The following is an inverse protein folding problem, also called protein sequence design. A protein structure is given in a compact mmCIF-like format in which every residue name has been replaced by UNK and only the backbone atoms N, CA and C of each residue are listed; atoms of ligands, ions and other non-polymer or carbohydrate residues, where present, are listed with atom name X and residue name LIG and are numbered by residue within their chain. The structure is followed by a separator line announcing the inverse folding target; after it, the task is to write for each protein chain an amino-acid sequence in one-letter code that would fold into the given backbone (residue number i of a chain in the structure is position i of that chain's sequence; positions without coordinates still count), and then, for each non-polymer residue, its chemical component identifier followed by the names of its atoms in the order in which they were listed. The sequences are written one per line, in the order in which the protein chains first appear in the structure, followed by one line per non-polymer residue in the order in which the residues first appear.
data_IF_815569021350
#
_entry.id   IF_815569021350
#
_cell.length_a   1.000
_cell.length_b   1.000
_cell.length_c   1.000
_cell.angle_alpha   90.00
_cell.angle_beta   90.00
_cell.angle_gamma   90.00
#
_symmetry.space_group_name_H-M   'P 1'
#
loop_
_entity.id
_entity.type
_entity.pdbx_description
1 polymer ?
#
# COMPACT_ATOMS: atom_id res chain seq x y z
N UNK A 1 -12.16 26.60 -21.08
CA UNK A 1 -12.23 25.94 -20.45
C UNK A 1 -11.46 25.61 -19.30
N UNK A 2 -12.14 25.38 -18.11
CA UNK A 2 -10.86 25.33 -17.21
C UNK A 2 -11.05 24.00 -16.48
N UNK A 3 -9.29 23.73 -16.08
CA UNK A 3 -8.73 22.53 -15.51
C UNK A 3 -8.47 22.33 -14.10
N UNK A 4 -8.92 21.60 -13.37
CA UNK A 4 -8.61 20.69 -12.38
C UNK A 4 -7.50 19.72 -12.18
N UNK A 5 -6.51 20.08 -11.04
CA UNK A 5 -5.71 18.50 -10.59
C UNK A 5 -6.42 17.74 -9.63
N UNK A 6 -6.27 16.69 -9.43
CA UNK A 6 -7.08 15.80 -8.38
C UNK A 6 -5.34 15.41 -7.40
N UNK A 7 -5.69 15.59 -6.27
CA UNK A 7 -4.93 15.42 -5.05
C UNK A 7 -5.34 14.07 -4.85
N UNK A 8 -4.09 12.74 -4.49
CA UNK A 8 -4.94 11.50 -4.46
C UNK A 8 -4.07 11.06 -3.37
N UNK A 9 -4.58 10.15 -1.87
CA UNK A 9 -4.18 10.07 -1.22
C UNK A 9 -4.22 8.69 -1.02
N UNK A 10 -3.15 7.65 -0.96
CA UNK A 10 -3.08 5.93 -0.56
C UNK A 10 -3.64 6.09 1.05
N UNK A 11 -4.36 5.06 1.05
CA UNK A 11 -5.11 4.88 2.04
C UNK A 11 -5.05 3.47 2.57
N UNK A 12 -5.53 2.98 3.66
CA UNK A 12 -5.30 1.83 4.29
C UNK A 12 -6.57 0.54 3.29
N UNK A 13 -7.16 1.52 2.82
CA UNK A 13 -8.43 0.94 1.95
C UNK A 13 -8.07 1.54 0.47
N UNK A 14 -6.90 1.35 0.40
CA UNK A 14 -6.31 2.08 -1.47
C UNK A 14 -6.39 3.67 -1.79
N UNK A 15 -6.06 3.99 -2.46
CA UNK A 15 -6.06 5.49 -3.08
C UNK A 15 -7.68 6.18 -2.74
N UNK A 16 -7.59 7.13 -2.08
CA UNK A 16 -8.47 8.63 -2.44
C UNK A 16 -8.33 9.23 -2.97
N UNK A 17 -9.28 9.93 -3.94
CA UNK A 17 -9.00 11.71 -4.19
C UNK A 17 -9.74 12.51 -3.06
N UNK A 18 -8.84 13.22 -2.57
CA UNK A 18 -9.05 14.08 -1.54
C UNK A 18 -8.97 15.44 -1.47
N UNK A 19 -8.58 16.06 -3.01
CA UNK A 19 -8.27 17.26 -3.10
C UNK A 19 -8.63 17.48 -4.65
N UNK A 20 -9.15 18.56 -4.55
CA UNK A 20 -9.10 19.30 -6.41
C UNK A 20 -8.41 20.75 -6.32
N UNK A 21 -7.81 21.01 -6.66
CA UNK A 21 -6.77 22.01 -7.51
C UNK A 21 -7.11 22.68 -8.59
N UNK A 22 -7.81 23.69 -8.60
CA UNK A 22 -8.38 24.97 -9.47
C UNK A 22 -7.53 25.82 -9.80
N UNK A 23 -7.19 25.98 -10.94
CA UNK A 23 -6.80 27.54 -11.69
C UNK A 23 -7.59 28.59 -11.93
N UNK A 24 -7.67 29.56 -11.21
CA UNK A 24 -8.37 30.70 -11.43
C UNK A 24 -7.58 31.84 -12.48
N UNK A 25 -8.62 32.35 -13.27
CA UNK A 25 -8.04 33.56 -14.01
C UNK A 25 -7.03 35.07 -13.12
N UNK A 26 -7.42 34.89 -11.62
CA UNK A 26 -6.57 36.04 -11.02
C UNK A 26 -7.07 35.45 -9.93
N UNK A 27 -5.96 36.28 -9.04
CA UNK A 27 -5.21 35.74 -7.58
C UNK A 27 -6.43 36.21 -6.67
N UNK A 28 -6.95 35.42 -5.71
CA UNK A 28 -7.50 35.51 -4.72
C UNK A 28 -7.01 35.52 -3.24
N UNK A 29 -7.36 35.88 -2.17
CA UNK A 29 -7.03 35.67 -1.21
C UNK A 29 -8.20 35.17 0.17
N UNK A 30 -7.27 34.53 1.20
CA UNK A 30 -8.17 33.34 1.79
C UNK A 30 -9.81 33.94 2.14
N UNK A 31 -9.44 34.97 2.37
CA UNK A 31 -10.60 35.96 3.34
C UNK A 31 -12.14 36.27 2.45
N UNK A 32 -11.67 35.90 0.73
CA UNK A 32 -12.78 35.69 -0.25
C UNK A 32 -13.50 34.48 -0.22
N UNK A 33 -12.99 33.19 -0.02
CA UNK A 33 -13.35 32.02 -0.04
C UNK A 33 -14.21 31.60 1.00
N UNK A 34 -15.04 30.84 0.51
CA UNK A 34 -16.36 30.18 1.26
C UNK A 34 -16.59 28.62 0.88
N UNK A 35 -16.27 27.78 1.98
CA UNK A 35 -16.64 26.24 1.26
C UNK A 35 -18.46 26.21 0.59
N UNK A 36 -18.93 27.17 0.47
CA UNK A 36 -20.38 26.84 -0.67
C UNK A 36 -20.09 26.88 -1.92
N UNK A 37 -18.97 28.09 -1.98
CA UNK A 37 -19.04 28.23 -3.31
C UNK A 37 -18.79 27.68 -4.80
N UNK A 38 -18.07 26.34 -4.12
CA UNK A 38 -18.37 25.31 -5.33
C UNK A 38 -19.17 24.16 -5.15
N UNK A 39 -19.81 23.60 -6.09
CA UNK A 39 -20.43 21.94 -5.79
C UNK A 39 -19.44 21.51 -6.60
N UNK A 40 -19.23 20.51 -6.37
CA UNK A 40 -18.16 18.84 -6.87
C UNK A 40 -18.83 17.54 -6.95
N UNK A 41 -19.29 17.26 -8.36
CA UNK A 41 -19.49 16.68 -8.98
C UNK A 41 -18.64 15.62 -9.44
N UNK A 42 -18.62 14.01 -9.61
CA UNK A 42 -18.10 13.38 -9.88
C UNK A 42 -18.91 11.91 -10.69
N UNK A 43 -18.12 11.37 -12.06
CA UNK A 43 -18.51 10.36 -12.32
C UNK A 43 -17.63 9.32 -12.20
N UNK A 44 -17.68 8.21 -11.93
CA UNK A 44 -16.36 6.88 -11.65
C UNK A 44 -16.72 5.77 -12.52
N UNK A 45 -15.67 6.05 -13.85
CA UNK A 45 -15.69 5.41 -15.06
C UNK A 45 -14.86 3.62 -15.07
N UNK A 46 -14.98 2.60 -15.47
CA UNK A 46 -14.18 1.60 -15.73
C UNK A 46 -13.18 2.69 -16.70
N UNK A 47 -11.67 2.51 -16.71
CA UNK A 47 -10.55 2.99 -17.33
C UNK A 47 -10.50 2.49 -18.84
N UNK A 48 -11.02 1.09 -18.74
CA UNK A 48 -10.44 0.73 -20.11
C UNK A 48 -12.13 0.78 -21.14
N UNK A 49 -13.05 1.05 -20.65
CA UNK A 49 -14.44 0.95 -21.71
C UNK A 49 -15.38 2.44 -21.39
N UNK A 50 -14.48 2.64 -20.50
CA UNK A 50 -15.47 4.44 -20.03
C UNK A 50 -16.63 4.22 -19.70
N UNK A 51 -17.61 2.80 -19.19
CA UNK A 51 -18.93 2.58 -18.84
C UNK A 51 -18.85 3.20 -17.30
N UNK A 52 -19.69 3.32 -16.75
CA UNK A 52 -20.27 3.73 -15.65
C UNK A 52 -20.09 3.12 -15.02
N UNK A 53 -19.19 2.78 -13.20
CA UNK A 53 -19.70 1.36 -12.77
C UNK A 53 -20.64 1.87 -11.74
N UNK A 54 -21.83 0.57 -12.02
CA UNK A 54 -22.80 0.33 -11.17
C UNK A 54 -22.37 -0.86 -10.34
N UNK A 55 -22.33 -1.98 -10.59
CA UNK A 55 -21.88 -3.00 -9.73
C UNK A 55 -20.71 -3.86 -9.88
N UNK A 56 -19.81 -4.47 -9.35
CA UNK A 56 -19.12 -4.92 -9.24
C UNK A 56 -19.37 -6.60 -8.34
N UNK A 57 -19.11 -7.73 -8.62
CA UNK A 57 -19.09 -9.00 -8.38
C UNK A 57 -17.69 -9.56 -7.50
N UNK A 58 -17.48 -9.64 -6.51
CA UNK A 58 -16.14 -9.88 -5.71
C UNK A 58 -17.05 -11.54 -5.24
N UNK A 59 -15.57 -12.23 -4.63
CA UNK A 59 -15.80 -12.93 -4.07
C UNK A 59 -16.56 -12.80 -2.90
N UNK A 60 -17.09 -11.86 -2.01
CA UNK A 60 -18.13 -11.98 -1.48
C UNK A 60 -19.58 -11.86 -1.85
N UNK A 61 -19.47 -11.81 -2.87
CA UNK A 61 -20.90 -11.63 -3.73
C UNK A 61 -20.89 -10.13 -4.37
N UNK A 62 -21.74 -9.66 -5.06
CA UNK A 62 -21.85 -8.31 -5.55
C UNK A 62 -22.01 -6.99 -4.67
N UNK A 63 -21.17 -6.08 -5.14
CA UNK A 63 -20.89 -4.97 -4.66
C UNK A 63 -21.38 -4.05 -5.37
N UNK A 64 -22.25 -2.51 -5.02
CA UNK A 64 -23.29 -1.69 -5.37
C UNK A 64 -22.15 -0.67 -5.14
N UNK A 65 -21.33 0.06 -6.19
CA UNK A 65 -20.88 1.24 -5.92
C UNK A 65 -21.34 2.50 -6.45
N UNK A 66 -21.00 3.38 -5.44
CA UNK A 66 -22.00 4.66 -6.26
C UNK A 66 -20.96 4.88 -7.26
N UNK A 67 -21.70 5.47 -8.51
CA UNK A 67 -21.25 5.56 -9.68
C UNK A 67 -20.86 7.16 -9.62
N UNK A 68 -21.65 7.85 -9.26
CA UNK A 68 -21.41 9.19 -9.53
C UNK A 68 -22.51 10.20 -8.38
N UNK A 69 -21.74 11.37 -8.00
CA UNK A 69 -23.07 11.91 -7.02
C UNK A 69 -22.00 12.98 -6.64
N UNK A 70 -22.95 14.25 -6.10
CA UNK A 70 -21.31 15.29 -5.42
C UNK A 70 -21.27 15.01 -4.45
N UNK A 71 -19.63 15.14 -3.74
CA UNK A 71 -19.13 15.30 -3.06
C UNK A 71 -19.48 16.45 -2.16
N UNK A 72 -19.22 16.43 -0.58
CA UNK A 72 -19.39 17.09 0.38
C UNK A 72 -17.77 17.88 -0.10
N UNK A 73 -18.26 19.44 0.24
CA UNK A 73 -16.61 20.39 0.17
C UNK A 73 -16.57 21.03 1.43
N UNK A 74 -15.94 20.20 2.63
CA UNK A 74 -15.18 21.03 3.81
C UNK A 74 -14.63 21.90 3.85
N UNK A 75 -13.52 22.17 3.02
CA UNK A 75 -12.30 23.44 3.29
C UNK A 75 -12.51 24.08 0.95
N UNK A 76 -12.32 24.88 1.23
CA UNK A 76 -11.90 26.70 -0.07
C UNK A 76 -11.03 27.09 0.53
N UNK A 77 -9.65 27.37 0.16
CA UNK A 77 -8.56 28.15 -0.02
C UNK A 77 -7.46 28.18 -0.70
N UNK A 78 -6.99 29.32 -1.02
CA UNK A 78 -5.66 29.41 -1.73
C UNK A 78 -4.56 28.44 -1.31
N UNK A 79 -3.83 28.14 -2.41
CA UNK A 79 -2.95 27.03 -2.36
C UNK A 79 -1.85 27.25 -3.47
N UNK A 80 -0.98 26.96 -3.35
CA UNK A 80 0.30 26.47 -4.54
C UNK A 80 0.15 25.61 -5.63
N UNK A 81 0.49 25.18 -6.66
CA UNK A 81 0.36 24.50 -7.35
C UNK A 81 0.50 22.58 -6.79
N UNK A 82 0.71 22.95 -6.10
CA UNK A 82 0.73 21.45 -5.27
C UNK A 82 -0.47 21.06 -3.81
N UNK A 83 -1.59 22.54 -3.95
CA UNK A 83 -2.17 22.44 -3.26
C UNK A 83 -1.74 22.49 -1.57
N UNK A 84 -0.36 22.58 -1.43
CA UNK A 84 0.08 23.16 -0.04
C UNK A 84 -0.85 24.76 0.02
N UNK A 85 -1.44 24.85 1.65
CA UNK A 85 -1.90 26.42 2.00
C UNK A 85 -0.91 27.98 1.61
N UNK A 86 -1.76 28.82 0.94
CA UNK A 86 -1.39 30.09 0.86
C UNK A 86 -2.01 31.31 1.49
N UNK A 87 -1.66 32.41 1.56
CA UNK A 87 -2.23 33.66 2.07
C UNK A 87 -2.80 34.05 0.58
N UNK A 88 -2.38 34.08 -0.29
CA UNK A 88 -3.19 34.12 -2.07
C UNK A 88 -2.52 33.34 -2.74
N UNK A 89 -3.36 33.08 -3.80
CA UNK A 89 -2.93 32.21 -5.02
C UNK A 89 -4.12 32.42 -6.27
N UNK A 90 -3.47 32.00 -7.26
CA UNK A 90 -4.60 31.90 -8.51
C UNK A 90 -4.97 30.27 -8.57
N UNK A 91 -4.25 29.63 -7.76
CA UNK A 91 -4.53 28.56 -7.37
C UNK A 91 -5.46 28.21 -6.39
N UNK A 92 -6.76 27.20 -6.42
CA UNK A 92 -7.74 26.97 -5.42
C UNK A 92 -7.60 25.73 -4.81
N UNK A 93 -7.62 25.45 -3.56
CA UNK A 93 -7.57 24.16 -3.27
C UNK A 93 -9.20 23.71 -2.78
N UNK A 94 -9.94 22.74 -2.92
CA UNK A 94 -11.03 22.02 -2.71
C UNK A 94 -10.88 21.23 -2.33
N UNK A 95 -10.82 21.19 -0.64
CA UNK A 95 -11.13 19.67 0.35
C UNK A 95 -12.62 18.77 0.52
N UNK A 96 -12.22 17.66 0.37
CA UNK A 96 -13.30 16.84 0.45
C UNK A 96 -12.84 15.54 1.21
N UNK A 97 -14.19 15.01 1.82
CA UNK A 97 -14.31 13.87 2.58
C UNK A 97 -13.18 12.88 2.56
N UNK A 98 -13.03 11.92 2.96
CA UNK A 98 -12.76 10.16 2.49
C UNK A 98 -12.69 9.37 3.07
N UNK A 99 -12.49 7.79 2.99
CA UNK A 99 -12.33 7.58 3.90
C UNK A 99 -13.64 6.12 3.69
N UNK A 100 -14.38 5.15 4.54
CA UNK A 100 -15.29 4.44 4.18
C UNK A 100 -16.52 4.73 4.09
N UNK A 101 -16.61 5.43 4.70
CA UNK A 101 -18.41 6.53 4.70
C UNK A 101 -18.30 7.26 2.91
N UNK A 102 -17.28 7.60 2.42
CA UNK A 102 -17.40 8.17 1.35
C UNK A 102 -17.02 7.83 -0.06
N UNK A 103 -17.37 6.92 -0.45
CA UNK A 103 -16.88 5.64 -1.53
C UNK A 103 -17.18 6.54 -2.71
N UNK A 104 -17.85 7.52 -3.06
CA UNK A 104 -17.48 8.23 -4.36
C UNK A 104 -15.81 8.92 -4.28
N UNK A 105 -15.19 9.26 -3.07
CA UNK A 105 -13.74 9.63 -3.33
C UNK A 105 -12.26 8.24 -3.52
N UNK A 106 -13.33 6.99 -3.39
CA UNK A 106 -12.05 6.43 -3.76
C UNK A 106 -11.99 5.81 -5.30
N UNK A 107 -10.38 5.77 -5.69
CA UNK A 107 -10.10 5.54 -6.99
C UNK A 107 -9.77 4.48 -7.38
N UNK A 108 -9.96 3.46 -6.47
CA UNK A 108 -9.75 2.01 -7.03
C UNK A 108 -11.18 1.18 -6.45
N UNK A 109 -11.47 0.38 -7.21
CA UNK A 109 -12.21 -1.08 -6.89
C UNK A 109 -12.14 -2.31 -7.43
N UNK A 110 -13.40 -2.98 -7.07
CA UNK A 110 -13.23 -4.63 -7.62
C UNK A 110 -14.37 -4.47 -9.36
N UNK A 111 -13.76 -4.32 -10.63
CA UNK A 111 -14.51 -4.17 -11.80
C UNK A 111 -14.48 -5.33 -12.45
N UNK A 112 -14.91 -6.62 -11.59
CA UNK A 112 -14.11 -8.33 -11.90
C UNK A 112 -13.92 -8.74 -11.48
N UNK A 113 -12.75 -9.23 -11.67
CA UNK A 113 -11.77 -10.64 -10.70
C UNK A 113 -11.03 -9.98 -9.32
N UNK A 114 -10.27 -8.54 -9.66
CA UNK A 114 -9.21 -7.60 -9.56
C UNK A 114 -9.94 -6.22 -9.18
N UNK A 115 -9.05 -5.29 -8.24
CA UNK A 115 -9.34 -4.29 -7.94
C UNK A 115 -8.72 -3.56 -9.65
N UNK A 116 -9.14 -2.49 -9.71
CA UNK A 116 -8.96 -1.79 -11.06
C UNK A 116 -8.90 -0.16 -10.93
N UNK A 117 -8.29 0.82 -11.11
CA UNK A 117 -8.21 2.24 -11.17
C UNK A 117 -9.52 2.49 -12.10
N UNK A 118 -10.29 3.40 -11.19
CA UNK A 118 -11.20 3.96 -11.84
C UNK A 118 -10.86 5.60 -12.82
N UNK A 119 -11.30 5.71 -13.79
CA UNK A 119 -11.66 7.03 -14.03
C UNK A 119 -12.50 7.91 -13.37
N UNK A 120 -12.28 9.07 -12.59
CA UNK A 120 -12.85 9.83 -11.70
C UNK A 120 -12.98 10.91 -12.71
N UNK A 121 -14.19 11.21 -13.49
CA UNK A 121 -14.34 12.41 -14.12
C UNK A 121 -15.04 13.65 -12.80
N UNK A 122 -14.30 14.44 -12.66
CA UNK A 122 -15.04 15.78 -11.76
C UNK A 122 -15.61 17.04 -12.55
N UNK A 123 -16.72 17.28 -12.42
CA UNK A 123 -17.16 19.14 -12.59
C UNK A 123 -17.28 19.29 -11.45
N UNK A 124 -16.52 20.53 -11.08
CA UNK A 124 -16.28 21.75 -10.41
C UNK A 124 -17.58 22.90 -10.90
N UNK A 125 -18.55 23.13 -10.47
CA UNK A 125 -19.29 24.24 -10.79
C UNK A 125 -19.18 25.39 -9.87
N UNK A 126 -18.71 26.82 -10.21
CA UNK A 126 -19.03 27.88 -9.13
C UNK A 126 -20.36 28.03 -9.06
N UNK A 127 -21.00 28.77 -7.66
CA UNK A 127 -22.62 28.71 -7.68
C UNK A 127 -22.49 29.77 -7.01
N UNK A 128 -21.60 30.73 -6.39
CA UNK A 128 -21.44 31.99 -5.72
C UNK A 128 -20.15 32.68 -6.11
N UNK A 129 -20.33 34.18 -6.44
CA UNK A 129 -18.96 35.09 -6.72
C UNK A 129 -18.34 34.93 -5.93
N UNK A 130 -16.64 35.02 -6.70
CA UNK A 130 -16.02 35.32 -6.22
C UNK A 130 -15.74 36.73 -5.66
N UNK A 131 -16.09 37.65 -4.49
CA UNK A 131 -15.22 39.03 -4.61
C UNK A 131 -14.65 39.81 -5.70
N UNK A 132 -14.30 40.45 -6.46
CA UNK A 132 -13.08 41.24 -6.76
C UNK A 132 -13.46 42.72 -7.83
N UNK A 133 -13.12 42.89 -8.30
CA UNK A 133 -13.18 43.48 -9.68
C UNK A 133 -12.61 43.86 -10.71
N UNK A 134 -13.20 43.11 -11.88
CA UNK A 134 -14.55 42.39 -11.48
C UNK A 134 -14.47 41.17 -10.68
N UNK A 135 -15.77 40.83 -10.45
CA UNK A 135 -16.02 39.63 -9.62
C UNK A 135 -15.87 38.92 -10.62
N UNK A 136 -15.07 37.63 -10.14
CA UNK A 136 -15.46 35.95 -10.68
C UNK A 136 -16.37 35.59 -10.32
N UNK A 137 -17.25 34.78 -11.64
CA UNK A 137 -18.60 34.17 -11.77
C UNK A 137 -18.57 33.08 -12.98
N UNK A 138 -19.10 32.30 -12.87
CA UNK A 138 -20.13 31.33 -13.91
C UNK A 138 -18.83 30.52 -14.77
N UNK A 139 -17.89 30.32 -13.60
CA UNK A 139 -16.51 28.76 -13.47
C UNK A 139 -17.04 27.44 -13.92
N UNK A 140 -16.68 27.18 -14.30
CA UNK A 140 -17.10 25.06 -14.75
C UNK A 140 -15.26 24.35 -14.81
N UNK A 141 -15.26 23.94 -13.64
CA UNK A 141 -13.93 23.18 -14.26
C UNK A 141 -14.21 22.00 -14.58
N UNK A 142 -13.90 21.51 -15.70
CA UNK A 142 -14.14 19.97 -16.08
C UNK A 142 -13.18 19.19 -16.97
N UNK A 143 -12.00 19.79 -17.23
CA UNK A 143 -10.59 19.05 -17.85
C UNK A 143 -9.89 18.40 -16.53
N UNK A 144 -9.43 17.67 -16.38
CA UNK A 144 -8.29 16.92 -15.95
C UNK A 144 -7.14 16.95 -15.90
N UNK A 145 -6.10 17.86 -15.64
CA UNK A 145 -5.04 18.69 -16.08
C UNK A 145 -3.89 17.87 -15.57
N UNK A 146 -3.87 16.80 -14.42
CA UNK A 146 -3.17 15.77 -13.61
C UNK A 146 -3.84 15.48 -12.14
N UNK A 147 -2.86 14.48 -12.03
CA UNK A 147 -3.20 13.89 -10.27
C UNK A 147 -1.83 14.00 -9.51
N UNK A 148 -1.66 14.39 -8.87
CA UNK A 148 -0.84 14.62 -7.43
C UNK A 148 -0.68 13.65 -6.47
N UNK A 149 -0.04 12.63 -6.10
CA UNK A 149 -0.10 11.95 -5.21
C UNK A 149 1.53 11.47 -4.15
N UNK A 150 2.21 12.62 -3.59
CA UNK A 150 3.24 12.58 -3.09
C UNK A 150 3.94 11.51 -2.40
N UNK A 151 2.70 10.53 -2.14
CA UNK A 151 3.28 8.84 -1.98
C UNK A 151 3.89 7.99 -2.45
N UNK A 152 3.40 8.75 -3.80
CA UNK A 152 3.98 7.75 -5.06
C UNK A 152 5.04 8.11 -5.48
N UNK A 153 5.60 9.79 -4.85
CA UNK A 153 6.90 10.36 -5.36
C UNK A 153 8.55 9.06 -5.60
N UNK A 154 9.37 9.02 -6.01
CA UNK A 154 10.29 7.33 -6.29
C UNK A 154 9.80 6.25 -6.77
N UNK A 155 8.48 5.95 -6.93
CA UNK A 155 7.80 4.65 -7.26
C UNK A 155 7.90 5.00 -8.57
N UNK A 156 8.03 3.91 -9.66
CA UNK A 156 8.28 3.37 -10.66
C UNK A 156 7.46 2.23 -11.14
N UNK A 157 7.26 2.12 -12.50
CA UNK A 157 7.01 0.51 -13.00
C UNK A 157 7.63 -0.03 -13.99
N UNK A 158 7.67 -1.47 -13.81
CA UNK A 158 9.00 -1.78 -14.75
C UNK A 158 7.96 -3.34 -14.94
N UNK A 159 9.03 -4.22 -15.89
CA UNK A 159 8.77 -5.27 -16.39
C UNK A 159 9.32 -6.67 -16.32
N UNK A 160 9.98 -8.07 -15.97
CA UNK A 160 10.82 -9.04 -15.84
C UNK A 160 10.44 -8.89 -17.35
N UNK A 161 11.90 -9.60 -17.73
CA UNK A 161 12.56 -10.38 -19.12
C UNK A 161 11.92 -11.54 -19.01
N UNK A 162 11.76 -12.73 -17.97
CA UNK A 162 11.30 -13.89 -17.76
C UNK A 162 10.20 -14.40 -19.00
N UNK A 163 11.07 -15.31 -19.56
CA UNK A 163 10.03 -16.06 -20.72
C UNK A 163 9.31 -17.52 -20.56
N UNK A 164 8.71 -17.58 -20.34
CA UNK A 164 7.25 -17.29 -20.46
C UNK A 164 6.34 -16.67 -19.89
N UNK A 165 6.59 -16.22 -18.79
CA UNK A 165 5.73 -15.64 -17.48
C UNK A 165 6.37 -14.33 -17.38
N UNK A 166 6.75 -13.37 -18.12
CA UNK A 166 6.94 -12.09 -17.44
C UNK A 166 6.32 -11.53 -16.44
N UNK A 167 6.82 -10.76 -15.51
CA UNK A 167 5.60 -10.37 -14.18
C UNK A 167 6.40 -8.43 -14.52
N UNK A 168 4.65 -8.09 -14.20
CA UNK A 168 5.12 -6.54 -13.98
C UNK A 168 5.21 -6.43 -12.45
N UNK A 169 5.91 -5.02 -12.23
CA UNK A 169 6.31 -4.98 -11.13
C UNK A 169 6.13 -3.46 -10.76
N UNK A 170 5.89 -2.82 -9.46
CA UNK A 170 6.10 -1.62 -8.94
C UNK A 170 7.37 -1.71 -8.31
N UNK A 171 8.18 -0.87 -8.49
CA UNK A 171 9.36 -0.39 -7.10
C UNK A 171 9.66 1.07 -6.92
N UNK A 172 9.89 1.51 -5.82
CA UNK A 172 10.68 2.65 -5.19
C UNK A 172 12.59 2.64 -5.05
N UNK A 173 12.52 3.69 -5.70
CA UNK A 173 13.77 4.16 -5.82
C UNK A 173 14.31 4.85 -4.39
N UNK A 174 15.22 4.83 -3.64
CA UNK A 174 15.12 5.92 -2.33
C UNK A 174 16.45 7.02 -3.10
N UNK A 175 15.87 8.48 -2.84
CA UNK A 175 16.63 9.36 -3.09
C UNK A 175 18.26 9.47 -2.52
N UNK A 176 19.21 8.74 -2.94
CA UNK A 176 20.06 8.75 -2.58
C UNK A 176 21.33 10.23 -2.41
N UNK A 177 20.41 11.20 -3.56
CA UNK A 177 21.43 12.53 -3.62
C UNK A 177 20.56 13.46 -2.29
N UNK A 178 19.33 13.62 -1.93
CA UNK A 178 18.27 14.20 -1.46
C UNK A 178 18.63 13.66 0.15
N UNK A 179 19.09 12.34 0.63
CA UNK A 179 19.46 11.80 2.13
C UNK A 179 20.45 11.82 2.11
N UNK A 180 22.04 11.67 1.33
CA UNK A 180 23.33 12.51 1.37
C UNK A 180 23.27 13.80 1.80
N UNK A 181 22.35 14.83 1.13
CA UNK A 181 22.37 16.16 1.64
C UNK A 181 22.50 16.77 3.28
N UNK A 182 23.63 17.35 3.60
CA UNK A 182 23.80 17.73 4.83
C UNK A 182 22.60 18.27 5.43
N UNK A 183 22.64 18.40 6.74
CA UNK A 183 21.03 19.03 7.47
C UNK A 183 21.50 20.60 6.72
N UNK A 184 19.88 21.24 6.94
CA UNK A 184 19.89 22.59 7.09
C UNK A 184 20.30 23.03 7.72
N UNK A 185 19.75 22.51 9.15
CA UNK A 185 20.32 23.08 10.59
C UNK A 185 21.24 22.89 11.53
N UNK A 186 22.81 22.98 11.77
CA UNK A 186 23.71 22.73 11.82
C UNK A 186 23.29 22.17 13.47
N UNK A 187 22.43 22.91 14.13
CA UNK A 187 22.00 21.71 15.60
C UNK A 187 21.11 21.09 15.58
N UNK A 188 20.85 20.07 14.01
CA UNK A 188 19.53 19.21 14.36
C UNK A 188 20.75 17.97 14.91
N UNK A 189 19.91 16.62 15.48
CA UNK A 189 20.33 15.08 15.74
C UNK A 189 21.58 14.92 14.56
N UNK A 190 22.48 13.87 14.71
CA UNK A 190 23.08 13.74 13.46
C UNK A 190 22.54 13.23 12.34
N UNK A 191 22.92 13.37 11.39
CA UNK A 191 21.95 12.27 10.12
C UNK A 191 22.60 11.56 10.32
N UNK A 192 21.71 10.16 10.04
CA UNK A 192 21.84 8.85 10.04
C UNK A 192 23.09 8.65 8.40
N UNK A 193 24.19 7.77 8.96
CA UNK A 193 24.90 7.59 7.44
C UNK A 193 24.24 6.77 6.67
N UNK A 194 24.17 7.19 5.59
CA UNK A 194 23.18 6.02 4.32
C UNK A 194 24.64 5.36 3.76
N UNK A 195 24.35 4.00 3.97
CA UNK A 195 25.51 3.12 3.60
C UNK A 195 25.15 2.71 2.28
N UNK A 196 26.21 2.29 1.28
CA UNK A 196 26.73 2.87 -0.34
C UNK A 196 25.68 1.53 -1.05
N UNK A 197 24.91 0.43 0.03
CA UNK A 197 24.17 -0.88 0.44
C UNK A 197 23.12 -0.99 0.76
N UNK A 198 22.15 -0.86 0.54
CA UNK A 198 21.03 -0.80 1.57
C UNK A 198 19.55 -1.93 0.74
N UNK A 199 19.22 -2.80 2.13
CA UNK A 199 18.39 -3.54 1.81
C UNK A 199 16.73 -3.72 0.57
N UNK A 200 16.96 -4.67 0.07
CA UNK A 200 15.66 -5.24 -0.79
C UNK A 200 14.61 -5.42 0.41
N UNK A 201 13.07 -4.97 -0.17
CA UNK A 201 12.12 -4.79 0.78
C UNK A 201 10.86 -5.68 -0.32
N UNK A 202 10.61 -6.81 -0.49
CA UNK A 202 9.78 -7.30 -1.45
C UNK A 202 8.45 -7.42 -0.97
N UNK A 203 7.86 -7.13 -1.44
CA UNK A 203 6.05 -7.18 -0.92
C UNK A 203 5.31 -8.17 -2.18
N UNK A 204 4.30 -9.16 -1.76
CA UNK A 204 3.48 -9.55 -2.44
C UNK A 204 2.33 -9.57 -2.11
N UNK A 205 1.31 -9.36 -3.42
CA UNK A 205 -0.10 -8.73 -3.23
C UNK A 205 -0.64 -9.74 -2.48
N UNK A 206 -2.09 -9.42 -2.40
CA UNK A 206 -3.29 -10.47 -2.04
C UNK A 206 -4.16 -10.97 -3.54
N UNK A 207 -4.75 -11.40 -3.34
CA UNK A 207 -5.88 -11.88 -4.33
C UNK A 207 -6.14 -10.73 -5.08
N UNK A 208 -6.93 -10.09 -4.36
CA UNK A 208 -7.46 -8.55 -5.19
C UNK A 208 -6.47 -7.90 -5.96
N UNK A 209 -5.73 -7.50 -5.98
CA UNK A 209 -4.03 -6.97 -6.80
C UNK A 209 -3.76 -7.57 -7.67
N UNK A 210 -4.23 -8.77 -8.39
CA UNK A 210 -3.45 -9.25 -8.82
C UNK A 210 -4.13 -8.25 -10.32
N UNK A 211 -3.84 -8.86 -11.98
CA UNK A 211 -3.92 -8.05 -13.26
C UNK A 211 -2.62 -7.63 -13.32
N UNK A 212 -2.66 -6.83 -14.35
CA UNK A 212 -1.77 -6.00 -15.13
C UNK A 212 -1.69 -4.38 -15.06
N UNK A 213 -2.37 -4.07 -14.20
CA UNK A 213 -1.85 -2.71 -13.77
C UNK A 213 -0.49 -2.55 -12.39
N UNK A 214 0.65 -2.71 -12.35
CA UNK A 214 1.09 -2.77 -11.21
C UNK A 214 0.97 -2.07 -10.11
N UNK A 215 0.84 -0.90 -10.44
CA UNK A 215 0.22 0.02 -9.21
C UNK A 215 -0.99 -0.53 -8.27
N UNK A 216 -1.15 -0.98 -9.00
CA UNK A 216 -2.60 -1.94 -7.87
C UNK A 216 -1.47 -2.41 -6.75
N UNK A 217 -0.58 -3.18 -7.29
CA UNK A 217 0.38 -3.75 -6.15
C UNK A 217 0.96 -3.02 -4.73
N UNK A 218 1.07 -1.72 -5.03
CA UNK A 218 1.46 -1.28 -4.22
C UNK A 218 0.48 0.08 -3.51
N UNK A 219 -0.51 0.38 -4.04
CA UNK A 219 -1.50 1.67 -4.11
C UNK A 219 -2.52 0.59 -3.37
N UNK A 220 -3.39 -0.75 -3.48
CA UNK A 220 -4.25 -1.09 -3.12
C UNK A 220 -4.25 -1.56 -1.76
N UNK A 221 -3.32 -1.73 -0.50
CA UNK A 221 -3.39 -2.07 0.23
C UNK A 221 -1.93 -0.81 1.41
N UNK A 222 -1.96 0.20 0.25
CA UNK A 222 -0.91 1.12 1.62
C UNK A 222 0.53 0.68 1.34
N UNK A 223 0.77 0.06 0.68
CA UNK A 223 2.22 -0.75 0.06
C UNK A 223 3.45 0.41 0.46
N UNK A 224 2.56 1.64 -0.36
CA UNK A 224 3.55 3.11 -0.47
C UNK A 224 4.14 3.06 1.00
N UNK A 225 3.27 2.81 1.85
CA UNK A 225 3.92 3.61 3.41
C UNK A 225 5.12 2.58 3.65
N UNK A 226 5.73 1.64 3.03
CA UNK A 226 7.07 1.23 3.24
C UNK A 226 8.29 1.95 2.47
N UNK A 227 7.77 3.08 1.42
CA UNK A 227 8.94 4.03 1.61
C UNK A 227 8.54 5.73 2.24
N UNK A 228 7.73 5.29 3.20
CA UNK A 228 8.03 6.47 4.25
C UNK A 228 9.23 6.52 5.01
N UNK A 229 9.31 7.83 5.24
CA UNK A 229 10.35 8.75 6.08
C UNK A 229 10.42 7.43 7.02
N UNK A 230 9.67 7.12 7.77
CA UNK A 230 9.16 6.47 9.68
C UNK A 230 9.90 5.29 9.14
N UNK A 231 9.54 4.48 8.05
CA UNK A 231 9.64 2.91 8.17
C UNK A 231 11.07 2.98 7.47
N UNK A 232 11.69 3.92 6.20
CA UNK A 232 12.35 3.97 5.65
C UNK A 232 14.28 4.37 7.10
N UNK A 233 13.94 4.86 7.97
CA UNK A 233 14.65 5.41 8.57
C UNK A 233 14.93 3.51 10.00
N UNK A 234 13.93 2.94 10.11
CA UNK A 234 13.94 1.64 10.82
C UNK A 234 14.23 0.53 9.41
N UNK A 235 15.07 0.41 8.65
CA UNK A 235 15.23 -0.45 7.73
C UNK A 235 16.58 -0.24 7.60
N UNK A 236 17.40 0.79 8.05
CA UNK A 236 18.94 1.73 8.08
C UNK A 236 19.01 2.57 8.03
N UNK A 237 17.79 3.25 7.31
CA UNK A 237 17.95 5.21 6.64
C UNK A 237 17.16 5.03 4.94
N UNK A 238 17.60 4.08 4.58
CA UNK A 238 16.98 3.46 2.96
C UNK A 238 16.62 2.31 3.00
N UNK A 239 15.95 1.84 1.63
CA UNK A 239 15.79 0.63 1.71
C UNK A 239 14.87 0.55 0.40
N UNK A 240 15.27 -0.13 -0.62
CA UNK A 240 14.40 0.03 -2.01
C UNK A 240 13.47 -1.15 -1.71
N UNK A 241 12.20 -0.50 -2.36
CA UNK A 241 11.12 -1.92 -2.30
C UNK A 241 10.29 -2.17 -4.20
N UNK A 242 10.20 -3.59 -3.76
CA UNK A 242 10.09 -4.01 -5.09
C UNK A 242 8.47 -4.89 -5.16
N UNK A 243 7.54 -4.78 -5.53
CA UNK A 243 6.03 -5.25 -5.23
C UNK A 243 5.65 -5.82 -7.05
N UNK A 244 6.14 -7.42 -7.27
CA UNK A 244 5.62 -7.87 -8.15
C UNK A 244 4.00 -7.74 -8.52
N UNK A 245 3.54 -8.21 -9.51
CA UNK A 245 2.18 -8.22 -9.72
C UNK A 245 1.95 -9.45 -10.72
N UNK A 246 0.99 -10.44 -9.90
CA UNK A 246 1.20 -11.50 -10.83
C UNK A 246 -0.37 -11.79 -11.35
N UNK A 247 -0.15 -11.96 -13.15
CA UNK A 247 -1.17 -11.69 -13.57
C UNK A 247 -2.64 -12.51 -13.80
N UNK A 248 -3.01 -13.14 -12.40
CA UNK A 248 -4.00 -14.14 -12.05
C UNK A 248 -3.82 -14.16 -10.55
N UNK A 249 -3.17 -14.50 -9.55
CA UNK A 249 -3.09 -14.94 -8.14
C UNK A 249 -1.68 -15.87 -7.72
N UNK A 250 -0.95 -15.64 -6.65
CA UNK A 250 0.17 -16.49 -6.71
C UNK A 250 -0.51 -17.92 -6.36
N UNK A 251 -1.79 -18.18 -5.51
CA UNK A 251 -2.00 -19.73 -5.54
C UNK A 251 -2.46 -20.57 -7.08
N UNK A 252 -2.01 -19.84 -7.91
CA UNK A 252 -2.24 -20.87 -9.13
C UNK A 252 -1.61 -21.71 -9.47
N UNK A 253 -1.88 -22.82 -9.77
CA UNK A 253 -0.55 -23.96 -10.00
C UNK A 253 -0.73 -23.91 -11.55
N UNK A 254 -1.59 -23.36 -12.40
CA UNK A 254 -1.39 -23.77 -13.81
C UNK A 254 -3.27 -23.73 -14.34
N UNK A 255 -4.04 -23.99 -13.27
CA UNK A 255 -5.12 -24.37 -13.86
C UNK A 255 -6.21 -23.00 -13.82
N UNK A 256 -5.42 -21.93 -13.32
CA UNK A 256 -6.34 -20.52 -13.35
C UNK A 256 -6.82 -20.25 -12.28
N UNK A 257 -6.81 -21.30 -11.29
CA UNK A 257 -7.70 -21.15 -10.35
C UNK A 257 -7.09 -21.39 -8.77
N UNK A 258 -8.28 -20.55 -7.73
CA UNK A 258 -7.43 -21.10 -6.41
C UNK A 258 -7.16 -22.22 -6.14
N UNK A 259 -5.80 -22.87 -5.84
CA UNK A 259 -5.86 -24.00 -5.27
C UNK A 259 -4.80 -23.89 -3.88
N UNK A 260 -5.22 -25.06 -2.92
CA UNK A 260 -4.76 -24.84 -1.74
C UNK A 260 -3.77 -26.03 -1.26
N UNK A 261 -2.91 -26.74 -2.42
CA UNK A 261 -2.04 -27.36 -2.69
C UNK A 261 -0.50 -27.29 -2.68
N UNK A 262 -0.29 -26.09 -2.47
CA UNK A 262 0.48 -25.61 -1.82
C UNK A 262 1.53 -25.08 -3.04
N UNK A 263 0.93 -25.07 -4.56
CA UNK A 263 2.08 -25.03 -5.60
C UNK A 263 1.18 -23.31 -6.25
N UNK A 264 2.46 -22.87 -6.88
CA UNK A 264 2.37 -21.84 -7.55
C UNK A 264 3.26 -21.68 -9.17
N UNK A 265 2.47 -21.70 -10.15
CA UNK A 265 3.04 -21.81 -11.53
C UNK A 265 4.22 -20.26 -11.61
N UNK A 266 4.18 -19.38 -10.69
CA UNK A 266 4.89 -17.82 -10.84
C UNK A 266 6.17 -18.47 -9.22
N UNK A 267 6.57 -19.22 -9.11
CA UNK A 267 7.37 -19.73 -8.11
C UNK A 267 8.37 -18.70 -8.90
N UNK A 268 9.10 -19.47 -9.83
CA UNK A 268 9.89 -19.84 -10.70
C UNK A 268 10.22 -17.94 -11.43
N UNK A 269 9.20 -17.76 -11.94
CA UNK A 269 8.78 -16.25 -12.55
C UNK A 269 9.26 -15.36 -11.43
N UNK A 270 8.67 -15.63 -10.41
CA UNK A 270 9.01 -14.41 -9.41
C UNK A 270 10.24 -14.14 -8.81
N UNK A 271 11.17 -15.71 -8.94
CA UNK A 271 12.74 -15.65 -8.39
C UNK A 271 13.22 -15.40 -9.59
N UNK A 272 12.98 -15.25 -10.71
CA UNK A 272 13.94 -14.37 -11.84
C UNK A 272 14.03 -12.73 -11.73
N UNK A 273 12.28 -12.78 -11.48
CA UNK A 273 11.86 -11.06 -11.81
C UNK A 273 12.77 -10.61 -10.25
N UNK A 274 12.92 -11.18 -9.06
CA UNK A 274 13.77 -10.38 -8.17
C UNK A 274 15.54 -10.33 -8.68
N UNK A 275 15.46 -11.95 -9.13
CA UNK A 275 17.44 -11.80 -9.56
C UNK A 275 17.26 -10.76 -10.50
N UNK A 276 16.27 -10.68 -11.37
CA UNK A 276 16.77 -9.17 -12.77
C UNK A 276 16.81 -8.16 -12.34
N UNK A 277 15.46 -7.42 -10.85
CA UNK A 277 15.61 -6.84 -10.32
C UNK A 277 17.25 -5.89 -9.23
N UNK A 278 17.37 -7.55 -8.65
CA UNK A 278 18.74 -7.35 -8.29
C UNK A 278 20.14 -6.47 -8.72
N UNK A 279 20.11 -7.53 -9.50
CA UNK A 279 21.42 -7.48 -10.42
C UNK A 279 21.08 -6.31 -11.62
N UNK A 280 20.30 -5.37 -11.58
CA UNK A 280 20.24 -4.25 -12.24
C UNK A 280 20.31 -3.04 -11.38
N UNK A 281 20.14 -3.26 -9.85
CA UNK A 281 20.89 -2.54 -9.03
C UNK A 281 22.01 -3.33 -8.00
N UNK A 282 22.43 -3.63 -8.42
CA UNK A 282 23.78 -4.83 -7.98
C UNK A 282 24.55 -3.94 -6.85
N UNK A 283 25.10 -2.58 -7.45
CA UNK A 283 25.86 -1.56 -6.52
C UNK A 283 24.93 -0.66 -5.98
N UNK A 284 23.76 -1.01 -5.50
CA UNK A 284 23.00 -0.53 -4.27
C UNK A 284 22.38 -1.31 -3.56
N UNK A 285 21.82 -2.76 -4.13
CA UNK A 285 21.40 -3.43 -3.07
C UNK A 285 22.78 -4.21 -2.29
N UNK A 286 22.34 -4.85 -1.04
CA UNK A 286 22.88 -5.55 -0.45
C UNK A 286 22.47 -6.75 -0.05
N UNK A 287 22.83 -7.77 -1.00
CA UNK A 287 22.35 -9.37 -1.01
C UNK A 287 22.25 -9.67 0.14
N UNK A 288 22.74 -9.71 1.15
CA UNK A 288 22.22 -10.23 2.37
C UNK A 288 21.18 -9.63 3.01
N UNK A 289 20.47 -8.69 2.32
CA UNK A 289 19.61 -7.76 3.52
C UNK A 289 18.70 -7.97 2.45
N UNK A 290 17.99 -9.47 1.77
CA UNK A 290 16.87 -9.29 0.68
C UNK A 290 15.68 -9.83 1.65
N UNK A 291 14.33 -8.98 2.24
CA UNK A 291 13.19 -9.43 2.93
C UNK A 291 12.27 -9.22 1.95
N UNK A 292 11.47 -10.76 2.52
CA UNK A 292 10.27 -10.79 1.53
C UNK A 292 9.53 -11.46 2.81
N UNK A 293 8.06 -10.43 2.26
CA UNK A 293 6.40 -10.51 2.65
C UNK A 293 5.21 -10.36 1.77
N UNK A 294 4.02 -10.41 2.34
CA UNK A 294 2.97 -9.97 1.76
C UNK A 294 1.66 -10.38 2.30
N UNK A 295 0.42 -10.05 1.96
CA UNK A 295 -0.43 -10.64 2.48
C UNK A 295 -1.09 -11.24 1.42
N UNK A 296 -1.93 -12.39 2.66
CA UNK A 296 -3.43 -13.57 1.78
C UNK A 296 -2.36 -14.43 0.96
N UNK A 297 -2.90 -14.57 -0.14
CA UNK A 297 -2.57 -14.83 -1.61
C UNK A 297 -0.84 -14.62 -1.34
N UNK A 298 -0.08 -13.22 -1.19
CA UNK A 298 1.05 -12.97 -1.27
C UNK A 298 1.81 -13.50 -0.05
N UNK A 299 1.43 -13.65 1.33
CA UNK A 299 1.41 -14.34 2.70
C UNK A 299 1.59 -16.19 1.81
N UNK A 300 0.75 -16.38 1.36
CA UNK A 300 0.87 -17.88 0.88
C UNK A 300 2.83 -18.17 -0.13
N UNK A 301 2.64 -16.89 -0.95
CA UNK A 301 3.86 -16.53 -1.66
C UNK A 301 4.96 -16.91 -0.92
N UNK A 302 4.78 -15.47 -0.08
CA UNK A 302 6.37 -15.50 0.97
C UNK A 302 6.43 -17.20 1.25
N UNK A 303 5.72 -17.86 1.89
CA UNK A 303 6.14 -19.30 2.13
C UNK A 303 6.71 -19.99 0.97
N UNK A 304 6.17 -20.33 0.25
CA UNK A 304 6.86 -20.71 -0.78
C UNK A 304 7.83 -20.59 -1.55
N UNK A 305 8.60 -18.93 -1.38
CA UNK A 305 9.30 -18.62 -1.48
C UNK A 305 10.73 -18.91 -0.91
N UNK A 306 10.25 -18.60 0.56
CA UNK A 306 11.56 -19.23 1.64
C UNK A 306 11.53 -20.69 1.86
N UNK A 307 10.22 -21.81 1.24
CA UNK A 307 10.88 -22.74 0.85
C UNK A 307 11.77 -23.34 0.15
N UNK A 308 11.15 -23.06 -0.88
CA UNK A 308 12.46 -23.30 -2.51
C UNK A 308 13.18 -22.41 -2.40
N UNK A 309 13.38 -21.28 -1.95
CA UNK A 309 14.64 -20.44 -1.99
C UNK A 309 15.40 -20.36 -0.61
N UNK A 310 15.69 -21.11 0.37
CA UNK A 310 16.03 -20.38 1.60
C UNK A 310 17.32 -20.31 2.14
N UNK A 311 18.30 -20.01 1.36
CA UNK A 311 19.14 -19.37 1.20
C UNK A 311 19.38 -18.43 0.83
N UNK A 312 17.82 -17.98 0.26
CA UNK A 312 17.92 -16.70 -0.47
C UNK A 312 17.60 -15.14 0.02
N UNK A 313 16.60 -15.44 1.37
CA UNK A 313 16.20 -14.70 2.09
C UNK A 313 16.30 -14.27 3.45
N UNK A 314 17.00 -12.75 3.73
CA UNK A 314 17.45 -12.51 5.31
C UNK A 314 16.31 -12.94 6.50
N UNK A 315 15.05 -12.27 5.70
CA UNK A 315 14.51 -12.71 7.02
C UNK A 315 12.67 -12.78 5.89
N UNK A 316 11.87 -13.65 6.21
CA UNK A 316 10.46 -12.98 5.87
C UNK A 316 9.01 -12.73 6.85
N UNK A 317 8.49 -12.14 6.43
CA UNK A 317 7.62 -11.06 7.03
C UNK A 317 5.77 -11.29 6.31
N UNK A 318 5.41 -13.11 6.30
CA UNK A 318 4.48 -13.28 6.06
C UNK A 318 2.85 -12.46 6.55
N UNK A 319 2.17 -11.90 5.62
CA UNK A 319 0.73 -11.14 6.63
C UNK A 319 -0.77 -12.27 5.98
N UNK A 320 -1.55 -12.48 7.31
CA UNK A 320 -2.33 -13.57 6.58
C UNK A 320 -2.46 -14.35 6.14
N UNK A 321 -1.32 -15.12 6.15
CA UNK A 321 -0.51 -16.12 5.15
C UNK A 321 -1.90 -16.85 4.76
N UNK A 322 -2.30 -17.61 3.48
CA UNK A 322 -2.94 -18.77 3.13
C UNK A 322 -2.25 -20.04 2.47
N UNK A 323 -0.88 -20.33 3.17
CA UNK A 323 -0.11 -21.43 2.44
C UNK A 323 -0.75 -22.35 3.99
N UNK A 324 -1.56 -23.39 3.86
CA UNK A 324 -2.19 -24.51 5.12
C UNK A 324 -1.07 -25.41 4.64
N UNK A 325 -0.90 -25.53 6.50
CA UNK A 325 0.05 -25.93 6.95
C UNK A 325 0.23 -27.39 6.63
N UNK A 326 -0.60 -28.23 6.63
CA UNK A 326 -0.94 -29.12 5.93
C UNK A 326 -0.47 -29.87 4.28
N UNK A 327 0.49 -28.64 3.67
CA UNK A 327 0.96 -28.86 2.40
C UNK A 327 2.11 -28.90 3.08
N UNK A 328 2.49 -28.13 4.15
CA UNK A 328 4.32 -28.07 4.89
C UNK A 328 4.81 -29.26 5.18
N UNK A 329 5.69 -29.94 4.11
CA UNK A 329 6.48 -31.15 4.93
C UNK A 329 7.31 -30.96 6.06
N UNK A 330 7.98 -32.04 7.14
CA UNK A 330 8.29 -31.62 7.78
C UNK A 330 9.75 -31.40 7.47
N UNK A 331 10.22 -31.67 5.93
CA UNK A 331 11.68 -31.46 5.73
C UNK A 331 11.52 -29.78 5.04
N UNK A 332 10.39 -29.25 5.00
CA UNK A 332 9.90 -28.12 4.97
C UNK A 332 10.26 -26.77 6.05
N UNK A 333 10.10 -27.69 6.90
CA UNK A 333 9.92 -27.21 8.64
C UNK A 333 11.50 -27.08 8.49
N UNK A 334 12.41 -28.24 8.00
CA UNK A 334 13.58 -27.94 9.27
C UNK A 334 14.34 -26.95 7.97
N UNK A 335 13.93 -26.57 6.62
CA UNK A 335 14.71 -26.38 5.53
C UNK A 335 14.58 -24.32 6.27
N UNK A 336 13.90 -24.15 6.61
CA UNK A 336 13.11 -22.84 6.76
C UNK A 336 12.86 -22.39 8.59
N UNK A 337 13.49 -23.50 9.38
CA UNK A 337 13.40 -22.95 10.99
C UNK A 337 14.65 -22.09 10.93
N UNK A 338 15.77 -21.79 10.67
CA UNK A 338 16.39 -21.00 10.88
C UNK A 338 16.25 -19.32 10.37
N UNK A 339 15.82 -19.04 9.34
CA UNK A 339 14.98 -18.09 8.68
C UNK A 339 14.25 -17.15 9.60
N UNK A 340 14.44 -15.65 10.28
CA UNK A 340 14.40 -14.90 11.02
C UNK A 340 12.62 -15.01 10.14
N UNK A 341 11.67 -14.69 11.14
CA UNK A 341 9.94 -14.88 10.09
C UNK A 341 8.94 -14.41 11.65
N UNK A 342 8.53 -13.10 10.89
CA UNK A 342 7.26 -12.67 11.54
C UNK A 342 6.35 -12.88 10.74
N UNK A 343 4.88 -13.41 11.85
CA UNK A 343 4.15 -13.56 11.07
C UNK A 343 2.80 -12.64 11.53
N UNK A 344 1.74 -11.82 10.52
CA UNK A 344 0.92 -11.35 11.24
C UNK A 344 -0.24 -11.84 10.67
N UNK A 345 -1.28 -11.78 11.48
CA UNK A 345 -2.42 -12.27 11.66
C UNK A 345 -4.07 -11.62 12.67
N UNK A 346 -4.92 -11.96 12.49
CA UNK A 346 -6.29 -11.56 13.97
C UNK A 346 -7.12 -12.84 13.68
N UNK A 347 -7.47 -13.09 14.91
CA UNK A 347 -8.01 -14.26 15.00
C UNK A 347 -9.29 -14.30 15.00
N UNK A 348 -10.29 -12.89 14.00
CA UNK A 348 -11.78 -13.17 13.96
C UNK A 348 -11.11 -12.60 12.06
N UNK A 349 -10.26 -13.22 11.21
CA UNK A 349 -10.43 -13.57 9.82
C UNK A 349 -10.67 -14.59 9.45
N UNK A 350 -12.09 -14.39 8.79
CA UNK A 350 -12.83 -15.20 8.25
C UNK A 350 -12.45 -15.62 6.90
N UNK A 351 -11.56 -15.54 6.04
CA UNK A 351 -11.09 -16.03 4.80
C UNK A 351 -9.74 -16.61 4.97
N UNK A 352 -9.06 -16.13 5.60
CA UNK A 352 -7.82 -17.65 5.91
C UNK A 352 -7.57 -17.90 7.78
N UNK A 353 -8.53 -19.20 7.80
CA UNK A 353 -8.19 -19.26 8.84
C UNK A 353 -6.92 -20.27 10.04
N UNK A 354 -6.85 -18.99 10.91
CA UNK A 354 -5.11 -19.14 11.65
C UNK A 354 -5.07 -20.38 11.96
N UNK A 355 -5.85 -21.29 12.40
CA UNK A 355 -5.82 -22.71 12.89
C UNK A 355 -5.88 -23.53 11.61
N UNK A 356 -5.60 -23.18 10.73
CA UNK A 356 -5.54 -24.02 9.59
C UNK A 356 -4.12 -23.64 8.91
N UNK A 357 -3.70 -22.61 9.30
CA UNK A 357 -2.61 -21.67 8.48
C UNK A 357 -1.19 -21.23 9.34
N UNK A 358 -0.91 -20.21 9.87
CA UNK A 358 0.14 -19.88 10.46
C UNK A 358 0.29 -20.46 12.29
N UNK A 359 -0.54 -20.56 12.63
CA UNK A 359 -0.64 -21.06 13.80
C UNK A 359 0.15 -22.62 14.04
N UNK A 360 -0.26 -23.85 13.08
CA UNK A 360 0.37 -25.11 13.04
C UNK A 360 1.65 -25.03 12.80
N UNK A 361 1.81 -24.32 12.07
CA UNK A 361 3.48 -23.47 10.59
C UNK A 361 4.20 -22.92 12.25
N UNK A 362 3.73 -22.13 12.86
CA UNK A 362 4.45 -21.60 14.11
C UNK A 362 4.72 -22.46 14.69
N UNK A 363 3.87 -23.47 15.74
CA UNK A 363 4.34 -24.00 16.78
C UNK A 363 5.03 -25.04 16.27
N UNK A 364 5.06 -25.80 14.89
CA UNK A 364 6.36 -26.58 14.40
C UNK A 364 7.33 -26.11 14.04
N UNK A 365 7.75 -24.82 14.15
CA UNK A 365 8.96 -24.19 12.90
C UNK A 365 9.39 -24.05 15.02
N UNK A 366 8.91 -23.79 15.98
CA UNK A 366 9.25 -23.97 17.60
C UNK A 366 9.51 -24.95 18.27
N UNK A 367 9.34 -25.95 17.77
CA UNK A 367 9.17 -27.37 17.82
C UNK A 367 10.46 -27.89 16.96
N UNK A 368 10.75 -27.57 16.01
CA UNK A 368 12.00 -27.95 15.14
C UNK A 368 13.11 -27.01 15.58
N UNK A 369 12.88 -26.20 16.99
CA UNK A 369 14.33 -25.44 17.10
C UNK A 369 14.28 -23.80 16.64
N UNK A 370 13.41 -23.72 16.05
CA UNK A 370 13.47 -21.96 15.48
C UNK A 370 13.50 -20.97 16.71
N UNK A 371 14.78 -20.29 16.56
CA UNK A 371 14.86 -19.17 17.68
C UNK A 371 14.42 -17.90 17.30
N UNK A 372 14.20 -17.37 16.00
CA UNK A 372 13.76 -15.98 15.62
C UNK A 372 12.54 -15.98 14.83
N UNK A 373 11.21 -16.52 15.44
CA UNK A 373 10.13 -16.67 14.63
C UNK A 373 8.85 -16.17 15.59
N UNK A 374 7.96 -14.97 15.02
CA UNK A 374 7.40 -14.64 15.77
C UNK A 374 6.13 -14.57 14.98
N UNK A 375 4.67 -14.18 16.16
CA UNK A 375 3.65 -14.03 15.62
C UNK A 375 2.88 -12.84 16.34
N UNK A 376 2.87 -11.70 15.53
CA UNK A 376 1.77 -10.49 16.39
C UNK A 376 0.38 -10.61 15.95
N UNK A 377 -0.73 -11.63 16.39
CA UNK A 377 -1.81 -12.12 16.98
C UNK A 377 -2.67 -11.23 17.57
N UNK A 378 -3.64 -10.61 16.60
CA UNK A 378 -4.93 -9.33 17.09
C UNK A 378 -5.98 -9.93 16.91
N UNK A 379 -6.85 -9.88 17.89
CA UNK A 379 -7.95 -10.08 18.28
C UNK A 379 -9.45 -9.88 17.52
N UNK A 380 -8.74 -8.40 16.90
CA UNK A 380 -9.57 -7.92 15.70
C UNK A 380 -8.47 -6.43 14.68
N UNK A 381 -9.20 -6.59 13.84
CA UNK A 381 -8.24 -5.31 12.48
C UNK A 381 -8.86 -3.86 13.13
N UNK A 382 -8.68 -3.16 13.40
CA UNK A 382 -8.97 -1.71 13.94
C UNK A 382 -8.32 -0.51 13.17
N UNK A 383 -8.86 0.56 12.92
CA UNK A 383 -8.01 1.91 13.00
C UNK A 383 -6.86 2.05 13.95
N UNK A 384 -5.99 2.47 13.89
CA UNK A 384 -5.61 2.72 15.16
C UNK A 384 -4.96 4.20 15.11
N UNK A 385 -4.83 4.65 14.10
CA UNK A 385 -4.55 6.35 13.63
C UNK A 385 -5.64 7.65 14.29
N UNK A 386 -7.06 7.01 14.40
CA UNK A 386 -7.77 7.64 15.22
C UNK A 386 -8.58 8.89 13.95
N UNK A 387 -8.02 8.33 12.52
CA UNK A 387 -8.82 8.71 11.48
C UNK A 387 -9.91 8.45 11.50
N UNK A 388 -9.88 7.33 11.37
CA UNK A 388 -11.68 6.61 10.96
C UNK A 388 -12.29 6.37 12.03
N UNK A 389 -13.53 6.93 12.21
CA UNK A 389 -14.65 6.42 13.42
C UNK A 389 -15.97 5.60 12.12
N UNK A 390 -16.32 4.84 13.33
CA UNK A 390 -17.85 4.17 13.45
C UNK A 390 -18.87 5.11 13.33
N UNK A 391 -19.81 4.95 13.03
CA UNK A 391 -21.25 5.67 13.61
C UNK A 391 -21.70 6.25 14.60
N UNK A 392 -20.87 5.47 15.74
CA UNK A 392 -21.10 5.39 17.10
C UNK A 392 -19.46 6.21 17.84
N UNK A 393 -18.44 6.62 17.01
CA UNK A 393 -17.69 7.55 17.38
C UNK A 393 -16.11 6.54 17.59
N UNK A 394 -16.40 4.88 18.21
CA UNK A 394 -15.55 4.15 17.93
C UNK A 394 -14.70 4.18 16.77
N UNK A 395 -13.58 3.48 16.94
CA UNK A 395 -12.11 3.41 16.03
C UNK A 395 -13.31 2.64 14.81
N UNK A 396 -12.79 2.76 13.52
CA UNK A 396 -13.13 1.98 12.31
C UNK A 396 -12.81 0.30 12.30
N UNK A 397 -13.82 -0.71 12.42
CA UNK A 397 -13.26 -1.47 12.15
C UNK A 397 -12.95 -2.75 11.12
N UNK A 398 -11.73 -2.57 10.23
CA UNK A 398 -11.51 -3.44 8.98
C UNK A 398 -12.14 -5.02 8.61
N UNK A 399 -12.05 -5.51 7.96
CA UNK A 399 -12.55 -6.99 7.64
C UNK A 399 -11.53 -7.50 8.75
N UNK A 400 -11.12 -8.66 9.47
CA UNK A 400 -10.27 -9.49 10.63
C UNK A 400 -9.48 -10.02 9.16
N UNK A 401 -9.53 -9.92 8.30
CA UNK A 401 -8.68 -10.33 7.13
C UNK A 401 -7.50 -9.35 6.64
N UNK A 402 -7.89 -8.15 6.83
CA UNK A 402 -6.78 -6.84 6.45
C UNK A 402 -5.79 -6.48 7.75
N UNK A 403 -4.96 -7.83 8.16
CA UNK A 403 -4.10 -7.94 9.38
C UNK A 403 -3.13 -7.07 8.87
N UNK A 404 -2.86 -7.01 7.55
CA UNK A 404 -1.76 -6.00 6.88
C UNK A 404 -2.32 -4.56 7.54
N UNK A 405 -2.84 -4.19 7.91
CA UNK A 405 -3.23 -2.72 8.23
C UNK A 405 -2.20 -2.33 9.33
N UNK A 406 -2.20 -3.35 10.11
CA UNK A 406 -0.87 -3.21 11.06
C UNK A 406 0.33 -3.68 11.15
N UNK A 407 0.57 -4.50 10.00
CA UNK A 407 2.32 -4.33 9.04
C UNK A 407 2.50 -3.22 8.86
N UNK A 408 1.79 -2.43 7.78
CA UNK A 408 2.17 -1.41 7.02
C UNK A 408 1.90 -0.11 7.62
N UNK A 409 1.44 -0.28 9.01
CA UNK A 409 1.49 0.86 9.63
C UNK A 409 2.18 0.59 11.15
N UNK A 410 3.15 -0.03 10.68
CA UNK A 410 4.14 -0.22 11.97
C UNK A 410 3.51 -0.80 13.39
N UNK A 411 2.35 -1.05 13.87
CA UNK A 411 1.52 -1.79 15.13
C UNK A 411 2.13 -3.34 15.24
N UNK A 412 2.74 -3.83 14.63
CA UNK A 412 3.34 -5.11 15.15
C UNK A 412 4.80 -5.14 16.08
N UNK A 413 4.53 -5.14 17.47
CA UNK A 413 5.35 -4.92 18.36
C UNK A 413 5.41 -6.34 19.68
N UNK A 414 4.35 -6.88 19.76
CA UNK A 414 3.87 -7.95 20.86
C UNK A 414 4.14 -9.56 20.00
N UNK A 415 4.55 -10.47 20.53
CA UNK A 415 4.41 -11.52 19.85
C UNK A 415 3.13 -12.56 20.46
N UNK A 416 3.00 -13.75 20.15
CA UNK A 416 1.38 -14.30 20.24
C UNK A 416 1.21 -14.61 22.26
N UNK A 417 2.53 -14.15 23.09
CA UNK A 417 2.18 -14.88 24.35
C UNK A 417 2.05 -13.32 24.98
N UNK A 418 1.77 -12.13 24.12
CA UNK A 418 1.84 -10.63 24.37
C UNK A 418 3.24 -10.53 25.39
N UNK A 419 4.27 -10.65 24.95
CA UNK A 419 5.45 -10.39 25.16
C UNK A 419 5.81 -9.38 24.35
N UNK A 420 6.83 -8.04 24.63
CA UNK A 420 7.25 -7.65 23.32
C UNK A 420 7.96 -8.20 22.81
N UNK A 421 8.32 -8.19 21.25
CA UNK A 421 9.82 -8.88 20.56
C UNK A 421 10.48 -7.61 21.14
N UNK A 422 11.94 -8.61 21.62
CA UNK A 422 13.54 -7.70 21.95
C UNK A 422 14.54 -8.31 21.16
N UNK A 423 15.22 -7.57 20.34
CA UNK A 423 16.50 -7.59 20.17
C UNK A 423 17.48 -6.88 20.42
N UNK A 424 18.41 -7.33 21.16
CA UNK A 424 19.96 -7.27 22.18
C UNK A 424 19.04 -6.41 23.59
N UNK A 425 18.10 -6.88 24.08
CA UNK A 425 17.39 -6.55 25.35
C UNK A 425 16.96 -5.54 24.49
N UNK A 426 16.45 -4.83 23.60
CA UNK A 426 15.89 -3.66 23.30
C UNK A 426 14.39 -3.94 22.48
N UNK A 427 13.43 -3.22 22.74
CA UNK A 427 11.70 -3.82 22.45
C UNK A 427 12.28 -3.17 20.82
N UNK A 428 11.47 -4.02 19.85
CA UNK A 428 11.25 -3.54 18.33
C UNK A 428 10.25 -3.81 17.85
N UNK A 429 10.00 -3.51 16.88
CA UNK A 429 8.74 -3.44 15.99
C UNK A 429 9.33 -4.07 14.71
N UNK A 430 8.28 -4.72 14.29
CA UNK A 430 7.87 -5.25 13.02
C UNK A 430 9.25 -4.60 12.28
N UNK A 431 9.77 -3.56 11.14
CA UNK A 431 10.16 -3.13 10.67
C UNK A 431 11.72 -2.80 10.97
N UNK A 432 11.89 -2.66 12.64
CA UNK A 432 13.07 -2.38 13.04
C UNK A 432 13.71 -3.50 13.39
N UNK A 433 13.16 -4.40 13.65
CA UNK A 433 13.43 -5.96 13.66
C UNK A 433 13.38 -6.60 12.26
N UNK A 434 12.97 -6.39 10.86
CA UNK A 434 13.42 -6.40 9.94
C UNK A 434 14.78 -5.95 9.59
N UNK A 435 14.93 -5.17 9.23
CA UNK A 435 16.41 -4.12 9.49
C UNK A 435 17.44 -4.30 10.14
N UNK A 436 17.36 -5.27 11.18
CA UNK A 436 18.37 -6.00 11.83
C UNK A 436 18.88 -7.20 11.25
N UNK A 437 17.92 -8.10 10.61
CA UNK A 437 18.19 -9.14 10.47
C UNK A 437 19.11 -9.18 8.96
N UNK A 438 20.17 -10.13 8.76
CA UNK A 438 21.09 -10.29 7.91
C UNK A 438 21.61 -12.52 7.42
N UNK A 439 21.50 -12.17 6.26
CA UNK A 439 22.36 -13.60 5.99
C UNK A 439 23.62 -14.04 6.49
#
# INVERSE_FOLDING_TARGET
MYSYKTVTQVTDLGPYITKLILELPETVTAGLLQNDMFNVYVERKKSDTGEIIMTSRTWMGPRIYPSKGYREVTAVYPCDENGNRADQSKYVAIEMPYGPQYPLGQAIGYAGSFNEYFKCDYRVTQIREIPGVPPITGMVFDECAGDICEQLKGWSNDRSSYEPLPLNYGYFTPDFEELRKPPVFPFGPPKKEIPDKVPLVIWLHGAGEGGNDPRIAYTGNKVVNISSKEIQDKLGGAAYVLAPQAPTMWMDDGSGQYTNDGKSKYTVALKACIDEFVEKHRDKIDTDRIYIGGCSNGGFMTMRMIIDYPDYFAAAYPVCEALWDRVISDEDIEKIKDIPIWFTHAANDMTVAADLTVLPTYKRLRAAGAKNVHVSFFDRVVDLSGMWKDRLGRPYEYMGHFSWVYTLNDQCEYDIDGTRVMMDNVPVKLWQWLGLQHK
#
